data_IF_482762099217
#
_entry.id   IF_482762099217
#
_cell.length_a   1.000
_cell.length_b   1.000
_cell.length_c   1.000
_cell.angle_alpha   90.00
_cell.angle_beta   90.00
_cell.angle_gamma   90.00
#
_symmetry.space_group_name_H-M   'P 1'
#
loop_
_entity.id
_entity.type
_entity.pdbx_description
1 polymer ?
#
# COMPACT_ATOMS: atom_id res chain seq x y z
N UNK A 1 -1.37 4.11 7.42
CA UNK A 1 -1.63 4.32 5.64
C UNK A 1 -0.82 5.41 5.00
N UNK A 2 -0.73 5.64 3.52
CA UNK A 2 -0.34 6.75 3.23
C UNK A 2 -1.27 7.58 2.43
N UNK A 3 -2.09 8.44 2.11
CA UNK A 3 -3.40 8.96 2.07
C UNK A 3 -2.66 10.27 0.76
N UNK A 4 -3.06 10.69 -0.27
CA UNK A 4 -2.70 12.06 -0.88
C UNK A 4 -1.45 12.76 -0.03
N UNK A 5 0.02 11.93 0.05
CA UNK A 5 1.25 12.29 0.89
C UNK A 5 1.53 12.17 2.47
N UNK A 6 0.34 12.77 2.79
CA UNK A 6 -0.10 12.41 4.16
C UNK A 6 0.34 10.83 4.90
N UNK A 7 0.59 10.83 6.40
CA UNK A 7 0.72 9.54 6.88
C UNK A 7 -1.22 9.70 7.80
N UNK A 8 -1.83 8.72 7.57
CA UNK A 8 -2.65 8.84 8.24
C UNK A 8 -3.20 7.47 9.22
N UNK A 9 -3.97 7.51 10.50
CA UNK A 9 -4.41 6.30 10.73
C UNK A 9 -5.77 6.01 10.00
N UNK A 10 -5.72 4.27 10.43
CA UNK A 10 -6.92 3.67 10.07
C UNK A 10 -7.60 3.69 11.16
N UNK A 11 -7.58 3.95 12.48
CA UNK A 11 -8.12 3.95 13.56
C UNK A 11 -8.27 5.60 13.82
N UNK A 12 -9.47 5.88 14.31
CA UNK A 12 -10.10 7.13 14.31
C UNK A 12 -10.85 7.03 15.05
N UNK A 13 -10.63 8.31 15.98
CA UNK A 13 -12.20 8.42 17.34
C UNK A 13 -13.22 9.07 17.10
N UNK A 14 -13.67 8.87 15.58
CA UNK A 14 -14.75 9.66 15.66
C UNK A 14 -15.32 8.98 13.53
N UNK A 15 -15.99 7.74 13.82
CA UNK A 15 -15.76 7.36 12.48
C UNK A 15 -17.20 7.99 11.75
N UNK A 16 -17.32 8.73 10.46
CA UNK A 16 -18.89 9.90 10.31
C UNK A 16 -19.71 8.87 9.86
N UNK A 17 -19.50 7.44 9.70
CA UNK A 17 -20.26 6.88 8.89
C UNK A 17 -20.83 5.55 9.97
N UNK A 18 -22.06 6.01 10.62
CA UNK A 18 -22.61 5.06 11.81
C UNK A 18 -23.91 4.44 10.73
N UNK A 19 -23.44 3.61 10.49
CA UNK A 19 -24.41 2.58 9.77
C UNK A 19 -24.00 0.63 10.71
N UNK A 20 -23.25 0.64 11.41
CA UNK A 20 -22.78 -0.51 11.63
C UNK A 20 -23.29 -0.51 13.27
N UNK A 21 -24.47 -0.32 13.87
CA UNK A 21 -24.77 -1.38 15.15
C UNK A 21 -23.86 -1.53 15.94
N UNK A 22 -23.86 -1.35 17.19
CA UNK A 22 -23.28 -1.60 18.23
C UNK A 22 -22.45 -3.06 18.51
N UNK A 23 -24.19 -4.50 18.85
CA UNK A 23 -23.81 -5.28 18.71
C UNK A 23 -23.18 -5.97 17.11
N UNK A 24 -22.73 -5.42 16.53
CA UNK A 24 -22.31 -6.06 14.99
C UNK A 24 -20.54 -5.50 14.81
N UNK A 25 -19.97 -5.23 16.21
CA UNK A 25 -18.50 -4.52 16.15
C UNK A 25 -17.87 -5.73 17.09
N UNK A 26 -17.49 -6.94 16.53
CA UNK A 26 -17.23 -8.16 16.60
C UNK A 26 -15.40 -7.94 17.08
N UNK A 27 -14.73 -7.85 15.71
CA UNK A 27 -13.83 -8.16 15.55
C UNK A 27 -12.51 -7.46 15.07
N UNK A 28 -11.48 -6.27 15.01
CA UNK A 28 -11.00 -5.24 14.59
C UNK A 28 -9.72 -5.71 14.14
N UNK A 29 -9.32 -5.93 13.05
CA UNK A 29 -7.57 -6.32 12.97
C UNK A 29 -6.69 -5.34 11.84
N UNK A 30 -5.85 -5.55 12.49
CA UNK A 30 -4.81 -4.50 11.94
C UNK A 30 -3.34 -5.09 11.92
N UNK A 31 -1.97 -4.54 10.81
CA UNK A 31 -1.03 -5.31 10.93
C UNK A 31 -1.09 -5.07 12.00
N UNK A 32 -0.74 -4.87 13.24
CA UNK A 32 -0.24 -4.38 14.51
C UNK A 32 -0.99 -5.58 15.84
N UNK A 33 -2.38 -6.28 14.98
CA UNK A 33 -3.01 -7.06 16.19
C UNK A 33 -4.20 -7.07 15.95
N UNK A 34 -5.07 -7.85 16.62
CA UNK A 34 -6.54 -8.08 16.91
C UNK A 34 -7.05 -7.82 18.06
N UNK A 35 -8.16 -6.61 17.59
CA UNK A 35 -8.80 -6.69 18.81
C UNK A 35 -10.45 -6.76 19.26
N UNK A 36 -10.73 -7.18 20.20
CA UNK A 36 -12.23 -8.45 20.49
C UNK A 36 -13.10 -7.68 20.92
N UNK A 37 -13.60 -7.11 20.81
CA UNK A 37 -14.70 -6.21 21.31
C UNK A 37 -15.94 -6.32 21.85
N UNK A 38 -16.50 -7.68 21.78
CA UNK A 38 -17.84 -8.86 21.87
C UNK A 38 -17.65 -8.51 23.59
N UNK A 39 -19.18 -7.93 23.99
CA UNK A 39 -19.17 -7.84 25.31
C UNK A 39 -18.80 -7.18 26.13
N UNK A 40 -17.19 -6.00 25.32
CA UNK A 40 -16.46 -5.62 26.36
C UNK A 40 -17.45 -4.17 26.97
N UNK A 41 -16.93 -3.46 28.09
CA UNK A 41 -16.99 -1.80 28.25
C UNK A 41 -16.73 -0.92 27.33
N UNK A 42 -17.27 0.58 27.16
CA UNK A 42 -17.07 1.60 26.51
C UNK A 42 -15.29 1.70 26.89
N UNK A 43 -14.68 1.74 27.55
CA UNK A 43 -13.64 1.99 28.27
C UNK A 43 -12.64 0.65 27.40
N UNK A 44 -12.92 -0.46 27.66
CA UNK A 44 -12.49 -1.55 27.28
C UNK A 44 -12.33 -1.37 25.66
N UNK A 45 -13.12 -1.31 24.74
CA UNK A 45 -13.46 -0.92 23.40
C UNK A 45 -12.38 -0.06 23.34
N UNK A 46 -12.43 1.29 23.78
CA UNK A 46 -11.08 2.37 22.90
C UNK A 46 -9.88 2.11 23.46
N UNK A 47 -9.65 1.02 24.76
CA UNK A 47 -8.35 0.82 25.00
C UNK A 47 -7.84 -0.45 24.09
N UNK A 48 -8.40 -1.08 23.69
CA UNK A 48 -8.05 -2.30 22.63
C UNK A 48 -8.24 -1.57 20.92
N UNK A 49 -8.81 -0.89 20.93
CA UNK A 49 -8.55 -0.16 19.83
C UNK A 49 -7.67 0.47 19.64
N UNK A 50 -6.83 1.32 21.21
CA UNK A 50 -5.68 2.04 20.72
C UNK A 50 -4.83 1.26 20.60
N UNK A 51 -4.86 0.34 21.52
CA UNK A 51 -3.55 -1.02 21.41
C UNK A 51 -3.09 -1.77 20.27
N UNK A 52 -4.65 -1.30 19.17
CA UNK A 52 -3.94 -2.02 18.08
C UNK A 52 -3.82 -1.04 16.79
N UNK A 53 -3.66 0.62 17.41
CA UNK A 53 -3.26 1.64 16.43
C UNK A 53 -2.24 1.79 16.28
N UNK A 54 -1.64 2.09 14.83
CA UNK A 54 0.09 2.73 14.96
C UNK A 54 0.68 3.24 16.45
N UNK A 55 1.39 3.13 16.29
CA UNK A 55 2.00 3.97 17.86
C UNK A 55 1.94 5.45 17.77
N UNK A 56 2.50 5.72 15.76
CA UNK A 56 2.38 7.28 15.50
C UNK A 56 0.75 7.96 16.16
N UNK A 57 -0.03 7.50 16.33
CA UNK A 57 -1.57 8.07 16.36
C UNK A 57 -1.84 7.60 17.69
N UNK A 58 -1.33 6.28 18.85
CA UNK A 58 -2.06 6.34 19.86
C UNK A 58 -2.03 7.59 21.23
N UNK A 59 -1.28 7.74 20.96
CA UNK A 59 -1.14 8.92 22.15
C UNK A 59 -1.77 10.13 22.02
N UNK A 60 -2.22 10.44 20.84
CA UNK A 60 -3.46 11.51 20.22
C UNK A 60 -5.01 10.72 20.67
N UNK A 61 -5.38 9.17 20.17
CA UNK A 61 -6.41 8.62 20.04
C UNK A 61 -6.78 8.59 22.11
N UNK A 62 -5.60 8.35 22.87
CA UNK A 62 -6.11 8.31 24.33
C UNK A 62 -6.40 9.24 25.01
N UNK A 63 -5.58 11.08 24.27
CA UNK A 63 -6.12 12.50 24.93
C UNK A 63 -7.34 12.43 24.33
N UNK A 64 -8.09 12.03 23.37
CA UNK A 64 -9.16 12.13 22.91
C UNK A 64 -9.90 11.19 23.57
N UNK A 65 -9.84 9.88 23.77
CA UNK A 65 -10.25 9.11 24.38
C UNK A 65 -10.69 9.92 26.00
N UNK A 66 -9.49 10.28 26.72
CA UNK A 66 -9.65 10.58 28.06
C UNK A 66 -10.62 12.06 28.27
N UNK A 67 -10.14 13.03 27.53
CA UNK A 67 -11.62 14.12 27.01
C UNK A 67 -12.46 13.52 27.03
N UNK A 68 -12.79 12.76 26.40
CA UNK A 68 -14.47 12.52 26.48
C UNK A 68 -15.32 11.54 27.41
N UNK A 69 -13.86 11.43 28.25
CA UNK A 69 -14.62 10.63 29.43
C UNK A 69 -14.69 9.04 29.32
N UNK A 70 -13.99 8.70 28.05
CA UNK A 70 -14.05 7.38 27.42
C UNK A 70 -13.28 6.58 27.91
N UNK A 71 -11.85 6.71 28.79
CA UNK A 71 -10.66 6.50 29.25
C UNK A 71 -10.50 6.64 30.55
N UNK A 72 -10.04 6.56 31.63
CA UNK A 72 -9.95 7.31 32.87
C UNK A 72 -8.40 8.20 32.82
N UNK A 73 -8.36 9.31 33.18
CA UNK A 73 -7.44 10.47 32.92
C UNK A 73 -6.05 9.82 33.45
N UNK A 74 -6.21 8.97 34.38
CA UNK A 74 -4.93 8.27 35.15
C UNK A 74 -4.36 7.36 34.29
N UNK A 75 -5.03 6.69 32.93
CA UNK A 75 -4.41 5.64 31.91
C UNK A 75 -3.33 5.90 31.88
N UNK A 76 -2.12 5.42 31.55
CA UNK A 76 -1.09 5.21 30.52
C UNK A 76 -0.76 4.39 29.94
N UNK A 77 -0.75 4.71 28.42
CA UNK A 77 -0.25 3.68 27.67
C UNK A 77 0.84 2.63 27.79
N UNK A 78 0.71 1.49 28.06
CA UNK A 78 1.97 1.03 28.13
C UNK A 78 3.15 0.48 27.46
N UNK A 79 4.44 -0.25 27.93
CA UNK A 79 5.33 0.28 26.84
C UNK A 79 5.61 -0.58 25.37
N UNK A 80 4.75 -1.78 26.11
CA UNK A 80 4.66 -3.17 24.98
C UNK A 80 3.78 -2.75 23.74
N UNK A 81 2.35 -1.67 23.75
CA UNK A 81 1.78 -1.40 22.71
C UNK A 81 2.53 -0.39 21.94
N UNK A 82 3.48 0.40 22.54
CA UNK A 82 4.11 1.47 21.91
C UNK A 82 5.57 0.85 20.80
N UNK A 83 4.91 -0.15 20.60
CA UNK A 83 5.97 -0.40 19.40
C UNK A 83 5.06 -1.08 18.03
N UNK A 84 4.05 -0.21 17.70
CA UNK A 84 3.00 -1.20 17.00
C UNK A 84 3.56 0.52 15.70
N UNK A 85 4.84 -0.01 15.11
CA UNK A 85 4.89 0.49 13.68
C UNK A 85 5.96 -0.28 12.80
N UNK A 86 5.23 0.26 11.48
CA UNK A 86 5.47 -0.21 10.51
C UNK A 86 7.17 -0.44 10.07
N UNK A 87 8.10 -0.26 10.28
CA UNK A 87 9.52 -0.89 10.78
C UNK A 87 9.35 -1.90 11.75
N UNK A 88 8.77 -1.89 12.84
CA UNK A 88 8.85 -3.64 13.97
C UNK A 88 7.82 -4.27 12.99
N UNK A 89 7.00 -4.29 12.50
CA UNK A 89 6.20 -5.23 11.62
C UNK A 89 7.16 -5.65 9.97
N UNK A 90 7.80 -4.89 9.48
CA UNK A 90 8.59 -5.69 8.62
C UNK A 90 9.83 -6.35 9.36
N UNK A 91 10.69 -5.83 10.84
CA UNK A 91 11.52 -6.03 10.99
C UNK A 91 10.81 -8.24 11.77
N UNK A 92 9.81 -7.95 11.92
CA UNK A 92 9.16 -9.60 12.77
C UNK A 92 8.93 -9.84 11.55
N UNK A 93 8.26 -9.72 10.38
CA UNK A 93 8.47 -10.21 9.24
C UNK A 93 9.29 -10.89 8.40
N UNK A 94 10.93 -9.75 8.56
CA UNK A 94 11.81 -10.39 8.10
C UNK A 94 12.52 -11.54 9.02
N UNK A 95 12.47 -11.82 10.08
CA UNK A 95 12.67 -12.42 11.34
C UNK A 95 12.85 -13.67 10.91
N UNK A 96 11.99 -14.81 10.21
CA UNK A 96 11.70 -16.39 9.98
C UNK A 96 12.61 -16.18 8.53
N UNK A 97 12.46 -15.41 7.46
CA UNK A 97 13.73 -15.42 6.13
C UNK A 97 13.09 -14.38 5.39
N UNK A 98 13.79 -14.04 4.14
CA UNK A 98 13.85 -12.69 2.67
C UNK A 98 12.14 -13.19 1.98
N UNK A 99 11.35 -13.44 2.94
CA UNK A 99 10.02 -12.94 2.43
C UNK A 99 9.28 -14.02 1.01
N UNK A 100 10.29 -15.14 1.44
CA UNK A 100 9.45 -16.06 0.23
C UNK A 100 8.09 -17.07 0.62
N UNK A 101 7.93 -16.90 2.28
CA UNK A 101 6.69 -17.46 3.07
C UNK A 101 5.53 -17.84 2.09
N UNK A 102 5.17 -16.54 1.44
CA UNK A 102 3.44 -16.87 0.86
C UNK A 102 3.64 -16.34 -0.46
N UNK A 103 3.48 -16.92 -1.59
CA UNK A 103 2.80 -16.23 -3.15
C UNK A 103 2.35 -14.73 -2.87
N UNK A 104 2.73 -14.18 -3.61
CA UNK A 104 2.16 -12.71 -3.83
C UNK A 104 0.31 -12.70 -3.19
N UNK A 105 0.04 -14.24 -4.08
CA UNK A 105 -1.37 -14.28 -4.50
C UNK A 105 -2.24 -15.76 -3.37
N UNK A 106 -2.08 -15.45 -2.29
CA UNK A 106 -1.85 -17.20 -1.41
C UNK A 106 -3.32 -18.07 -1.50
N UNK A 107 -4.35 -17.44 -2.00
CA UNK A 107 -5.58 -17.51 -1.55
C UNK A 107 -6.34 -17.84 -3.64
N UNK A 108 -5.19 -17.42 -4.49
CA UNK A 108 -5.68 -17.26 -5.72
C UNK A 108 -5.83 -16.10 -6.15
N UNK A 109 -6.36 -15.95 -7.43
CA UNK A 109 -6.12 -14.08 -8.32
C UNK A 109 -7.23 -14.72 -9.33
N UNK A 110 -8.13 -13.71 -9.70
CA UNK A 110 -8.47 -14.07 -11.18
C UNK A 110 -8.01 -12.84 -12.30
N UNK A 111 -6.47 -12.29 -11.53
CA UNK A 111 -6.07 -11.92 -12.93
C UNK A 111 -5.01 -12.92 -13.36
N UNK A 112 -4.46 -12.56 -14.62
CA UNK A 112 -3.26 -13.69 -15.04
C UNK A 112 -1.81 -13.01 -15.21
N UNK A 113 -0.33 -13.45 -15.23
CA UNK A 113 0.26 -13.20 -14.58
C UNK A 113 0.73 -12.07 -16.07
N UNK A 114 0.56 -11.41 -16.67
CA UNK A 114 0.44 -10.70 -17.45
C UNK A 114 0.11 -9.33 -17.18
N UNK A 115 -1.40 -9.01 -16.77
CA UNK A 115 -2.09 -8.53 -16.06
C UNK A 115 -1.59 -7.87 -14.77
N UNK A 116 -1.11 -9.03 -13.91
CA UNK A 116 -0.44 -8.28 -12.74
C UNK A 116 0.74 -7.39 -13.25
N UNK A 117 1.56 -8.20 -14.26
CA UNK A 117 2.05 -7.40 -14.43
C UNK A 117 2.23 -6.04 -15.36
N UNK A 118 1.41 -5.88 -16.16
CA UNK A 118 0.77 -4.25 -16.69
C UNK A 118 -0.05 -3.75 -15.34
N UNK A 119 -0.86 -4.72 -14.10
CA UNK A 119 -1.09 -3.32 -13.20
C UNK A 119 0.17 -3.18 -11.90
N UNK A 120 0.61 -3.83 -11.89
CA UNK A 120 2.39 -3.19 -11.17
C UNK A 120 3.17 -1.67 -11.99
N UNK A 121 3.09 -1.78 -13.16
CA UNK A 121 3.59 -1.09 -14.68
C UNK A 121 2.85 0.39 -14.07
N UNK A 122 1.43 0.36 -14.50
CA UNK A 122 0.51 1.36 -14.46
C UNK A 122 0.32 2.23 -13.12
N UNK A 123 0.66 1.11 -11.89
CA UNK A 123 0.65 1.75 -10.59
C UNK A 123 1.57 2.15 -10.34
N UNK A 124 3.10 1.98 -10.87
CA UNK A 124 4.46 2.89 -10.67
C UNK A 124 4.49 3.69 -11.55
N UNK A 125 3.91 3.92 -12.86
CA UNK A 125 3.03 5.27 -13.54
C UNK A 125 2.77 6.16 -13.28
N UNK A 126 1.35 5.89 -12.13
CA UNK A 126 0.56 6.92 -11.36
C UNK A 126 1.28 7.27 -10.22
N UNK A 127 1.93 6.64 -9.69
CA UNK A 127 3.26 7.25 -8.86
C UNK A 127 3.89 8.33 -9.75
N UNK A 128 5.05 7.82 -10.05
CA UNK A 128 5.53 8.65 -11.14
C UNK A 128 4.70 10.10 -11.72
N UNK A 129 3.75 10.27 -11.95
CA UNK A 129 3.09 10.86 -12.80
C UNK A 129 2.20 12.44 -11.46
N UNK A 130 2.32 11.32 -9.63
CA UNK A 130 1.42 12.74 -9.10
C UNK A 130 2.31 13.45 -8.62
N UNK A 131 3.15 14.11 -9.52
CA UNK A 131 3.50 15.38 -9.41
C UNK A 131 3.91 16.22 -10.64
N UNK A 132 3.43 17.81 -10.99
CA UNK A 132 3.34 18.47 -12.33
C UNK A 132 5.18 17.97 -12.87
N UNK A 133 6.32 17.97 -11.79
CA UNK A 133 7.13 17.50 -12.46
C UNK A 133 7.76 16.10 -12.41
N UNK A 134 7.28 15.43 -11.65
CA UNK A 134 7.37 13.74 -12.22
C UNK A 134 6.75 13.59 -13.25
N UNK A 135 5.82 13.81 -13.83
CA UNK A 135 4.85 14.32 -14.73
C UNK A 135 5.43 14.20 -16.19
N UNK A 136 5.88 15.45 -15.90
CA UNK A 136 7.19 15.93 -17.13
C UNK A 136 8.04 15.31 -17.47
N UNK A 137 8.59 14.71 -16.09
CA UNK A 137 10.02 13.94 -16.57
C UNK A 137 9.46 12.17 -17.00
N UNK A 138 8.23 12.02 -16.67
CA UNK A 138 8.23 10.54 -16.78
C UNK A 138 7.68 10.48 -18.29
N UNK A 139 6.69 11.81 -18.70
CA UNK A 139 6.55 11.78 -20.31
C UNK A 139 7.74 11.81 -21.37
N UNK A 140 8.66 12.75 -20.80
CA UNK A 140 9.99 12.80 -21.09
C UNK A 140 11.04 11.42 -21.55
N UNK A 141 11.27 10.53 -20.41
CA UNK A 141 11.49 9.63 -20.81
C UNK A 141 10.75 8.44 -21.26
N UNK A 142 9.75 8.87 -21.33
CA UNK A 142 8.40 7.58 -21.88
C UNK A 142 8.61 7.64 -23.73
N UNK A 143 9.08 8.62 -23.86
CA UNK A 143 9.33 9.02 -25.62
C UNK A 143 10.20 8.43 -26.27
N UNK A 144 11.54 8.50 -25.20
CA UNK A 144 12.64 7.55 -25.64
C UNK A 144 12.55 6.14 -25.46
N UNK A 145 11.20 5.74 -24.75
CA UNK A 145 10.68 4.25 -24.41
C UNK A 145 10.64 3.58 -25.61
N UNK A 146 11.48 2.95 -26.31
CA UNK A 146 11.38 1.81 -27.23
C UNK A 146 11.44 0.37 -26.77
N UNK A 147 10.67 -0.45 -27.62
CA UNK A 147 10.37 -1.88 -28.00
C UNK A 147 11.01 -2.69 -28.80
N UNK A 148 12.38 -2.59 -29.34
CA UNK A 148 13.03 -2.75 -30.16
C UNK A 148 13.08 -4.74 -30.33
N UNK A 149 12.73 -4.92 -29.53
CA UNK A 149 12.91 -6.81 -29.23
C UNK A 149 11.48 -7.23 -29.17
N UNK A 150 10.25 -6.69 -29.53
CA UNK A 150 9.29 -7.22 -29.31
C UNK A 150 8.73 -7.51 -27.63
N UNK A 151 9.63 -7.83 -26.55
CA UNK A 151 9.51 -8.59 -25.55
C UNK A 151 7.65 -7.93 -25.14
N UNK A 152 7.43 -6.92 -25.01
CA UNK A 152 6.57 -6.60 -24.61
C UNK A 152 4.75 -6.69 -25.34
N UNK A 153 5.10 -7.32 -26.42
CA UNK A 153 4.48 -7.47 -27.43
C UNK A 153 2.60 -7.78 -26.78
N UNK A 154 2.50 -9.06 -26.48
CA UNK A 154 1.98 -9.95 -25.39
C UNK A 154 0.46 -8.98 -24.64
N UNK A 155 1.39 -8.21 -23.49
CA UNK A 155 0.89 -6.87 -23.06
C UNK A 155 0.77 -5.57 -23.41
N UNK A 156 1.07 -5.53 -24.48
CA UNK A 156 0.51 -4.25 -25.54
C UNK A 156 -0.68 -4.75 -25.71
N UNK A 157 -0.67 -6.00 -26.42
CA UNK A 157 -2.07 -6.24 -27.07
C UNK A 157 -2.98 -6.68 -26.15
N UNK A 158 -2.88 -6.82 -24.94
CA UNK A 158 -3.93 -6.53 -23.69
C UNK A 158 -4.37 -5.39 -23.82
N UNK A 159 -3.41 -4.77 -23.58
CA UNK A 159 -3.97 -2.97 -23.57
C UNK A 159 -4.68 -2.83 -24.60
N UNK A 160 -4.75 -2.64 -25.66
CA UNK A 160 -5.50 -2.75 -26.98
C UNK A 160 -4.44 -1.75 -27.87
N UNK A 161 -2.88 -1.98 -27.42
CA UNK A 161 -1.83 -0.59 -27.60
C UNK A 161 -1.07 -1.63 -28.53
N UNK A 162 -1.24 -2.07 -29.39
CA UNK A 162 -0.27 -3.35 -30.27
C UNK A 162 -0.51 -2.62 -31.68
N UNK A 163 -1.44 -2.09 -32.46
CA UNK A 163 -1.19 -1.31 -33.51
C UNK A 163 -2.29 0.42 -33.09
N UNK A 164 -1.03 1.58 -32.51
CA UNK A 164 -1.57 2.39 -32.39
C UNK A 164 -2.01 3.42 -33.38
N UNK A 165 -2.75 4.23 -33.47
CA UNK A 165 -3.62 4.78 -34.69
C UNK A 165 -3.25 6.08 -34.38
N UNK A 166 -3.52 6.89 -33.31
CA UNK A 166 -3.30 7.91 -32.81
C UNK A 166 -2.07 8.11 -31.87
N UNK A 167 -1.73 10.02 -31.76
CA UNK A 167 -0.57 10.12 -31.11
C UNK A 167 -0.30 10.34 -30.07
N UNK A 168 -2.05 10.19 -29.29
CA UNK A 168 -2.41 10.00 -27.82
C UNK A 168 -2.25 8.03 -27.47
N UNK A 169 -2.48 7.29 -28.35
CA UNK A 169 -2.30 5.82 -28.21
C UNK A 169 -0.75 5.54 -28.70
N UNK A 170 0.05 6.38 -29.19
CA UNK A 170 1.70 5.97 -29.32
C UNK A 170 2.18 6.89 -28.31
N UNK A 171 1.61 7.71 -27.56
CA UNK A 171 2.05 8.40 -26.25
C UNK A 171 1.61 6.91 -25.22
N UNK A 172 0.50 6.70 -25.05
CA UNK A 172 0.09 5.50 -24.03
C UNK A 172 1.04 4.13 -24.43
N UNK A 173 1.10 3.77 -25.40
CA UNK A 173 2.28 2.86 -25.86
C UNK A 173 3.79 2.95 -25.24
N UNK A 174 4.30 4.09 -25.55
CA UNK A 174 5.51 4.42 -24.86
C UNK A 174 5.39 4.30 -23.32
N UNK A 175 4.38 4.85 -22.90
CA UNK A 175 4.18 5.47 -21.27
C UNK A 175 4.28 3.45 -20.85
N UNK A 176 3.48 2.67 -21.20
CA UNK A 176 3.53 1.52 -20.84
C UNK A 176 5.16 0.99 -21.10
N UNK A 177 5.12 0.53 -22.13
CA UNK A 177 6.31 0.32 -21.90
C UNK A 177 7.75 0.68 -21.37
N UNK A 178 7.54 2.24 -20.95
CA UNK A 178 8.61 2.67 -20.04
C UNK A 178 8.03 2.43 -18.92
N UNK A 179 6.67 2.18 -18.35
CA UNK A 179 6.62 1.47 -17.02
C UNK A 179 6.76 0.22 -16.99
N UNK A 180 7.15 -0.77 -17.41
CA UNK A 180 7.43 -2.29 -18.12
C UNK A 180 8.67 -2.30 -17.60
N UNK A 181 9.60 -1.72 -18.53
CA UNK A 181 11.18 -1.64 -18.34
C UNK A 181 11.67 -1.15 -16.77
N UNK A 182 10.87 -0.27 -16.04
CA UNK A 182 10.84 0.27 -15.09
C UNK A 182 11.00 -1.03 -13.73
N UNK A 183 10.13 -1.95 -14.58
CA UNK A 183 9.40 -3.09 -13.57
C UNK A 183 11.06 -4.10 -14.00
N UNK A 184 11.95 -4.10 -14.40
CA UNK A 184 12.60 -4.52 -14.99
C UNK A 184 14.22 -4.74 -14.00
N UNK A 185 14.70 -5.67 -12.95
CA UNK A 185 15.64 -5.40 -12.57
C UNK A 185 16.89 -4.96 -13.40
N UNK A 186 17.48 -3.57 -13.29
CA UNK A 186 18.76 -3.13 -14.19
C UNK A 186 19.34 -4.22 -14.66
N UNK A 187 19.56 -4.50 -16.07
CA UNK A 187 20.02 -5.58 -16.62
C UNK A 187 21.43 -5.33 -16.47
N UNK A 188 22.47 -5.63 -15.63
CA UNK A 188 23.70 -5.46 -15.40
C UNK A 188 24.52 -5.43 -17.41
N UNK A 189 24.74 -4.10 -17.23
CA UNK A 189 25.29 -3.85 -18.67
C UNK A 189 26.92 -3.82 -18.47
N UNK A 190 27.62 -5.23 -18.92
CA UNK A 190 28.77 -5.32 -19.53
C UNK A 190 29.48 -4.82 -18.10
N UNK A 191 31.00 -5.54 -18.37
CA UNK A 191 31.99 -5.91 -19.07
C UNK A 191 33.13 -6.81 -18.45
N UNK A 192 33.67 -8.20 -18.47
CA UNK A 192 35.14 -8.38 -19.46
C UNK A 192 35.33 -9.44 -19.36
N UNK A 193 35.18 -10.33 -20.16
CA UNK A 193 36.83 -10.83 -21.24
C UNK A 193 37.65 -11.22 -20.67
N UNK A 194 37.71 -12.47 -21.41
CA UNK A 194 38.94 -13.78 -21.59
C UNK A 194 39.08 -15.05 -20.59
#
# INVERSE_FOLDING_TARGET
RMSGGQVVSNIVFNYAHCTIPRHLRDIVITEYGIADLRGRSDEDVFLALIRIADSRFQADLLKQAQKAGKVRDDFRLPADWQNNTPASVRQALAAPGKGDWFPAFPFGRDFTDEELTLGKALKGLKAATATPRGKLATLWQAIRAEDDTGQYAVLLERMGLNNPSGIREKLDRKLVIHGLQQLEPATKTGSENS
#
